data_IF_376756731481
#
_entry.id   IF_376756731481
#
_cell.length_a   1.000
_cell.length_b   1.000
_cell.length_c   1.000
_cell.angle_alpha   90.00
_cell.angle_beta   90.00
_cell.angle_gamma   90.00
#
_symmetry.space_group_name_H-M   'P 1'
#
loop_
_entity.id
_entity.type
_entity.pdbx_description
1 polymer ?
#
# COMPACT_ATOMS: atom_id res chain seq x y z
N UNK A 1 -9.94 18.73 3.08
CA UNK A 1 -10.31 17.82 2.43
C UNK A 1 -9.99 16.81 1.68
N UNK A 2 -9.49 17.11 0.27
CA UNK A 2 -9.03 15.97 -0.54
C UNK A 2 -7.70 15.19 0.42
N UNK A 3 -6.75 15.33 0.72
CA UNK A 3 -5.98 15.20 1.08
C UNK A 3 -6.38 14.10 2.51
N UNK A 4 -6.75 15.10 3.88
CA UNK A 4 -7.31 13.91 4.51
C UNK A 4 -7.84 12.87 4.05
N UNK A 5 -8.66 12.78 3.22
CA UNK A 5 -9.30 11.26 3.16
C UNK A 5 -8.28 11.06 2.42
N UNK A 6 -7.14 11.27 2.07
CA UNK A 6 -5.96 10.38 1.21
C UNK A 6 -5.42 9.92 2.61
N UNK A 7 -4.88 10.58 3.35
CA UNK A 7 -4.61 10.52 4.34
C UNK A 7 -4.93 9.21 5.69
N UNK A 8 -6.93 8.88 5.74
CA UNK A 8 -7.66 8.34 6.46
C UNK A 8 -7.43 7.12 5.68
N UNK A 9 -7.79 7.18 4.41
CA UNK A 9 -7.21 5.63 3.09
C UNK A 9 -5.94 5.03 3.40
N UNK A 10 -4.89 6.18 3.40
CA UNK A 10 -3.77 5.33 4.15
C UNK A 10 -3.68 4.61 5.37
N UNK A 11 -4.26 5.51 6.46
CA UNK A 11 -4.19 4.87 7.27
C UNK A 11 -5.09 3.54 7.95
N UNK A 12 -6.16 3.47 6.78
CA UNK A 12 -7.05 2.22 7.17
C UNK A 12 -6.55 1.25 6.25
N UNK A 13 -5.62 1.46 5.26
CA UNK A 13 -4.78 0.15 4.77
C UNK A 13 -3.83 0.12 5.01
N UNK A 14 -2.92 1.10 6.36
CA UNK A 14 -2.01 0.54 7.30
C UNK A 14 -1.98 -0.32 8.67
N UNK A 15 -3.59 -0.07 9.15
CA UNK A 15 -4.39 -0.82 9.95
C UNK A 15 -4.25 -2.03 9.45
N UNK A 16 -5.07 -2.50 8.44
CA UNK A 16 -5.16 -3.65 7.44
C UNK A 16 -4.28 -4.43 7.36
N UNK A 17 -3.00 -4.37 6.95
CA UNK A 17 -1.88 -4.17 6.75
C UNK A 17 -1.25 -4.65 7.91
N UNK A 18 -1.60 -4.62 9.04
CA UNK A 18 -1.02 -4.58 10.34
C UNK A 18 -1.43 -6.15 10.76
N UNK A 19 -2.65 -6.29 10.50
CA UNK A 19 -3.48 -8.14 11.17
C UNK A 19 -2.94 -9.20 9.57
N UNK A 20 -2.62 -8.67 8.48
CA UNK A 20 -2.45 -9.42 7.53
C UNK A 20 -1.47 -9.16 6.41
N UNK A 21 -1.06 -10.29 6.13
CA UNK A 21 0.25 -10.01 4.93
C UNK A 21 -0.24 -9.30 3.74
N UNK A 22 -1.25 -9.57 3.28
CA UNK A 22 -2.15 -9.15 2.33
C UNK A 22 -3.91 -8.41 2.60
N UNK A 23 -4.24 -8.00 1.33
CA UNK A 23 -5.65 -6.81 1.76
C UNK A 23 -6.49 -7.67 2.45
N UNK A 24 -7.05 -8.70 1.23
CA UNK A 24 -8.18 -9.50 1.29
C UNK A 24 -7.68 -11.16 1.76
N UNK A 25 -7.33 -11.53 2.12
CA UNK A 25 -6.64 -13.49 2.50
C UNK A 25 -5.59 -13.51 2.88
N UNK A 26 -5.33 -14.21 3.24
CA UNK A 26 -3.94 -15.04 3.42
C UNK A 26 -2.70 -15.31 1.93
N UNK A 27 -3.75 -14.76 1.07
CA UNK A 27 -2.75 -14.73 -0.49
C UNK A 27 -3.09 -13.55 -1.04
N UNK A 28 -2.08 -13.59 -2.17
CA UNK A 28 -2.20 -11.91 -2.80
C UNK A 28 -3.38 -12.09 -4.07
N UNK A 29 -3.80 -10.86 -3.71
CA UNK A 29 -5.57 -10.91 -4.54
C UNK A 29 -5.36 -9.70 -5.61
N UNK A 30 -6.46 -9.93 -6.63
CA UNK A 30 -6.92 -8.75 -7.21
C UNK A 30 -7.04 -7.75 -6.48
N UNK A 31 -7.33 -7.23 -4.78
CA UNK A 31 -7.20 -6.20 -4.34
C UNK A 31 -6.11 -5.65 -3.43
N UNK A 32 -5.18 -6.33 -3.98
CA UNK A 32 -3.62 -6.17 -3.44
C UNK A 32 -3.03 -5.41 -4.95
N UNK A 33 -3.37 -6.11 -6.38
CA UNK A 33 -3.43 -5.56 -6.98
C UNK A 33 -3.36 -3.74 -7.73
N UNK A 34 -4.90 -4.12 -6.97
CA UNK A 34 -6.22 -2.68 -7.29
C UNK A 34 -5.41 -1.58 -6.90
N UNK A 35 -5.15 -1.80 -5.52
CA UNK A 35 -4.68 -0.79 -4.41
C UNK A 35 -3.18 -0.44 -4.55
N UNK A 36 -2.11 -1.45 -4.72
CA UNK A 36 -0.54 -1.06 -5.23
C UNK A 36 -0.57 -0.26 -6.64
N UNK A 37 -1.37 -0.61 -7.54
CA UNK A 37 -1.12 0.31 -8.83
C UNK A 37 -0.90 2.20 -8.44
N UNK A 38 -1.68 2.47 -7.47
CA UNK A 38 -1.94 4.05 -6.82
C UNK A 38 -1.26 4.08 -5.67
N UNK A 39 -1.15 3.37 -4.75
CA UNK A 39 -0.59 3.59 -3.41
C UNK A 39 0.95 3.08 -3.23
N UNK A 40 1.77 2.68 -4.43
CA UNK A 40 3.14 2.58 -4.88
C UNK A 40 3.36 3.93 -5.62
N UNK A 41 2.71 4.96 -6.01
CA UNK A 41 2.76 5.83 -6.35
C UNK A 41 2.59 7.23 -5.64
N UNK A 42 1.68 7.24 -4.60
CA UNK A 42 1.44 8.31 -3.42
C UNK A 42 2.33 9.37 -2.86
N UNK A 43 4.17 9.22 -2.83
CA UNK A 43 4.82 9.71 -2.86
C UNK A 43 5.23 11.10 -3.85
N UNK A 44 4.58 10.38 -5.13
CA UNK A 44 4.74 10.82 -6.65
C UNK A 44 3.60 12.57 -5.91
N UNK A 45 2.17 11.79 -5.42
CA UNK A 45 1.44 12.93 -5.26
C UNK A 45 1.37 13.58 -3.79
N UNK A 46 2.55 13.64 -3.12
CA UNK A 46 3.12 14.27 -1.75
C UNK A 46 2.52 13.93 -0.80
N UNK A 47 2.20 12.54 -0.61
CA UNK A 47 2.20 11.70 0.39
C UNK A 47 2.99 10.97 1.22
N UNK A 48 3.21 11.13 2.45
CA UNK A 48 4.63 10.56 3.22
C UNK A 48 3.87 8.55 3.60
N UNK A 49 5.06 8.22 3.21
CA UNK A 49 4.56 6.52 3.64
C UNK A 49 5.73 5.92 4.50
N UNK A 50 6.96 7.16 4.57
CA UNK A 50 7.64 6.79 5.69
C UNK A 50 7.17 6.00 7.01
N UNK A 51 6.31 7.31 7.30
CA UNK A 51 5.56 6.68 8.86
C UNK A 51 4.46 5.66 8.68
N UNK A 52 4.32 4.65 7.94
CA UNK A 52 3.54 3.21 7.41
C UNK A 52 4.33 2.47 6.97
N UNK A 53 5.07 1.29 7.80
CA UNK A 53 6.06 0.17 7.56
C UNK A 53 5.01 -0.86 7.38
N UNK A 54 3.80 -0.90 7.84
CA UNK A 54 3.03 -2.37 6.84
C UNK A 54 2.84 -2.18 5.43
N UNK A 55 2.58 -0.54 4.70
CA UNK A 55 2.37 -0.17 3.38
C UNK A 55 3.25 -0.24 2.91
N UNK A 56 4.60 0.24 3.30
CA UNK A 56 5.93 0.03 2.63
C UNK A 56 6.33 -1.47 2.90
N UNK A 57 6.45 -2.31 3.98
CA UNK A 57 6.56 -3.80 3.64
C UNK A 57 5.87 -4.25 2.38
N UNK A 58 4.62 -4.28 2.24
CA UNK A 58 3.76 -4.69 1.22
C UNK A 58 4.17 -4.20 0.06
N UNK A 59 4.65 -2.95 -0.29
CA UNK A 59 5.06 -1.91 -1.57
C UNK A 59 6.12 -3.24 -1.76
N UNK A 60 7.26 -3.07 -1.17
CA UNK A 60 8.50 -4.01 -1.46
C UNK A 60 8.21 -5.56 -1.91
N UNK A 61 7.67 -6.30 -1.06
CA UNK A 61 6.91 -7.33 -1.42
C UNK A 61 6.25 -7.56 -2.84
N UNK A 62 5.57 -6.75 -2.84
CA UNK A 62 4.66 -6.48 -4.15
C UNK A 62 5.86 -5.97 -5.70
N UNK A 63 6.60 -5.11 -5.14
CA UNK A 63 7.36 -5.07 -6.45
C UNK A 63 8.59 -5.76 -7.06
N UNK A 64 9.43 -6.81 -6.04
CA UNK A 64 9.92 -7.91 -6.21
C UNK A 64 9.15 -8.91 -6.81
N UNK A 65 7.91 -9.24 -6.65
CA UNK A 65 7.24 -10.38 -6.94
C UNK A 65 6.69 -9.91 -8.43
N UNK A 66 6.85 -8.40 -9.11
CA UNK A 66 6.02 -8.31 -10.69
C UNK A 66 7.76 -7.81 -11.35
N UNK A 67 8.38 -8.18 -10.68
CA UNK A 67 10.18 -7.55 -11.48
C UNK A 67 10.02 -6.54 -11.81
N UNK A 68 9.42 -5.01 -11.13
CA UNK A 68 9.41 -3.85 -11.10
C UNK A 68 10.84 -3.13 -10.45
N UNK A 69 12.34 -3.89 -11.05
CA UNK A 69 13.14 -3.32 -10.65
C UNK A 69 13.18 -1.71 -11.54
N UNK A 70 13.66 -0.97 -10.95
CA UNK A 70 14.39 0.25 -11.46
C UNK A 70 14.94 0.41 -12.89
#
# INVERSE_FOLDING_TARGET
>A
WRVERGEAALDALEVQLSNSQWIANDQFSIADLALFAYTHLAEDGGFDLSSRPNITRWISERRSALALGN
#
